data_IF_259373751295
#
_entry.id   IF_259373751295
#
_cell.length_a   1.000
_cell.length_b   1.000
_cell.length_c   1.000
_cell.angle_alpha   90.00
_cell.angle_beta   90.00
_cell.angle_gamma   90.00
#
_symmetry.space_group_name_H-M   'P 1'
#
loop_
_entity.id
_entity.type
_entity.pdbx_description
1 polymer ?
#
# COMPACT_ATOMS: atom_id res chain seq x y z
N UNK A 1 -27.53 1.32 -32.18
CA UNK A 1 -26.54 2.52 -31.44
C UNK A 1 -26.48 2.85 -30.05
N UNK A 2 -27.76 3.10 -29.75
CA UNK A 2 -27.80 2.94 -28.21
C UNK A 2 -27.38 1.79 -27.07
N UNK A 3 -27.64 0.90 -27.97
CA UNK A 3 -27.31 -0.71 -26.74
C UNK A 3 -25.93 -0.81 -27.46
N UNK A 4 -24.95 -0.16 -28.02
CA UNK A 4 -23.33 0.03 -27.94
C UNK A 4 -23.18 1.17 -26.79
N UNK A 5 -23.59 2.06 -26.81
CA UNK A 5 -23.47 3.07 -25.39
C UNK A 5 -23.57 2.53 -24.52
N UNK A 6 -24.64 1.56 -24.11
CA UNK A 6 -25.17 1.07 -23.17
C UNK A 6 -23.77 -0.11 -22.48
N UNK A 7 -23.18 -1.06 -23.50
CA UNK A 7 -21.83 -1.83 -23.32
C UNK A 7 -20.62 -0.56 -22.82
N UNK A 8 -20.99 0.50 -23.33
CA UNK A 8 -19.55 1.25 -23.61
C UNK A 8 -19.49 1.91 -21.93
N UNK A 9 -20.11 2.36 -21.69
CA UNK A 9 -21.06 2.75 -20.31
C UNK A 9 -20.79 1.83 -19.27
N UNK A 10 -21.38 0.45 -19.14
CA UNK A 10 -21.37 -0.06 -18.30
C UNK A 10 -19.99 -0.97 -18.12
N UNK A 11 -18.84 -0.70 -19.21
CA UNK A 11 -17.54 -1.00 -19.05
C UNK A 11 -16.83 0.17 -18.30
N UNK A 12 -17.07 1.17 -18.53
CA UNK A 12 -16.58 2.26 -17.37
C UNK A 12 -16.95 1.95 -15.96
N UNK A 13 -18.01 1.44 -15.83
CA UNK A 13 -17.98 1.11 -14.11
C UNK A 13 -17.62 -0.15 -13.50
N UNK A 14 -17.76 -1.13 -15.10
CA UNK A 14 -16.35 -1.83 -14.06
C UNK A 14 -15.16 -2.09 -14.37
N UNK A 15 -14.43 -1.36 -15.10
CA UNK A 15 -12.91 -0.38 -15.19
C UNK A 15 -12.86 0.47 -13.83
N UNK A 16 -13.72 1.33 -13.15
CA UNK A 16 -13.60 1.67 -12.46
C UNK A 16 -13.79 1.20 -10.66
N UNK A 17 -14.10 0.41 -10.96
CA UNK A 17 -14.78 -0.56 -9.51
C UNK A 17 -13.04 -1.79 -9.55
N UNK A 18 -12.54 -2.01 -10.79
CA UNK A 18 -11.48 -2.52 -10.82
C UNK A 18 -10.36 -1.59 -10.39
N UNK A 19 -10.34 -0.41 -10.22
CA UNK A 19 -9.22 0.97 -9.96
C UNK A 19 -9.17 0.61 -8.53
N UNK A 20 -10.92 0.55 -8.23
CA UNK A 20 -11.21 0.85 -7.06
C UNK A 20 -10.50 -0.30 -5.76
N UNK A 21 -10.82 -1.46 -6.37
CA UNK A 21 -10.47 -2.31 -5.92
C UNK A 21 -8.78 -2.74 -5.93
N UNK A 22 -8.08 -2.78 -7.00
CA UNK A 22 -6.44 -2.45 -7.21
C UNK A 22 -6.10 -1.57 -6.16
N UNK A 23 -6.85 -0.08 -5.68
CA UNK A 23 -6.08 0.56 -5.05
C UNK A 23 -6.18 0.02 -3.62
N UNK A 24 -6.97 -0.82 -2.55
CA UNK A 24 -6.92 -1.43 -1.77
C UNK A 24 -6.15 -2.54 -1.52
N UNK A 25 -6.11 -3.18 -2.69
CA UNK A 25 -4.99 -4.45 -2.99
C UNK A 25 -3.65 -3.84 -2.40
N UNK A 26 -3.36 -2.76 -3.56
CA UNK A 26 -1.85 -2.24 -3.17
C UNK A 26 -1.52 -1.85 -1.76
N UNK A 27 -2.62 -0.72 -0.86
CA UNK A 27 -2.41 -0.67 0.35
C UNK A 27 -1.97 -1.55 1.32
N UNK A 28 -3.27 -2.71 0.80
CA UNK A 28 -2.84 -3.90 2.08
C UNK A 28 -1.17 -4.29 1.74
N UNK A 29 -0.42 -4.82 0.17
CA UNK A 29 0.74 -4.97 -0.32
C UNK A 29 1.84 -4.33 0.08
N UNK A 30 1.46 -2.64 0.23
CA UNK A 30 2.51 -2.35 0.55
C UNK A 30 2.82 -1.99 2.21
N UNK A 31 1.62 -2.18 3.36
CA UNK A 31 1.98 -2.46 4.23
C UNK A 31 2.52 -3.34 4.77
N UNK A 32 2.34 -4.33 3.99
CA UNK A 32 2.70 -6.18 4.30
C UNK A 32 4.43 -6.08 3.85
N UNK A 33 4.75 -5.36 3.06
CA UNK A 33 6.12 -5.43 2.63
C UNK A 33 6.85 -4.14 3.37
N UNK A 34 6.41 -3.24 4.11
CA UNK A 34 7.03 -2.28 4.98
C UNK A 34 7.29 -3.31 6.20
N UNK A 35 6.64 -4.27 6.95
CA UNK A 35 6.37 -4.71 7.90
C UNK A 35 7.78 -6.03 7.88
N UNK A 36 7.94 -6.45 7.01
CA UNK A 36 8.43 -7.41 6.87
C UNK A 36 9.84 -6.43 6.17
N UNK A 37 10.07 -5.78 6.09
CA UNK A 37 11.07 -4.69 5.56
C UNK A 37 11.80 -4.13 7.34
N UNK A 38 10.85 -3.98 8.02
CA UNK A 38 11.28 -3.66 9.72
C UNK A 38 11.93 -5.03 10.20
N UNK A 39 10.75 -6.02 9.55
CA UNK A 39 11.74 -7.23 10.95
C UNK A 39 12.90 -7.57 10.14
N UNK A 40 13.29 -7.41 8.53
CA UNK A 40 14.68 -8.11 7.89
C UNK A 40 15.36 -6.66 8.84
N UNK A 41 15.05 -5.62 8.82
CA UNK A 41 15.88 -4.62 9.60
C UNK A 41 16.29 -4.99 10.78
N UNK A 42 15.32 -4.96 11.66
CA UNK A 42 15.40 -5.43 12.89
C UNK A 42 16.69 -6.38 13.46
N UNK A 43 16.08 -7.41 12.45
CA UNK A 43 17.13 -9.03 12.35
C UNK A 43 18.62 -8.71 11.92
N UNK A 44 18.98 -7.57 11.27
CA UNK A 44 19.81 -7.56 10.27
C UNK A 44 20.68 -6.70 10.96
N UNK A 45 20.16 -5.43 11.68
CA UNK A 45 20.75 -4.10 12.30
C UNK A 45 21.81 -4.98 13.66
N UNK A 46 21.03 -5.72 14.25
CA UNK A 46 22.14 -6.33 15.20
C UNK A 46 22.62 -7.34 15.03
N UNK A 47 23.47 -7.73 13.76
CA UNK A 47 24.13 -8.85 13.38
C UNK A 47 25.12 -8.34 12.19
N UNK A 48 24.75 -7.05 11.59
CA UNK A 48 25.76 -6.78 10.16
C UNK A 48 26.40 -5.18 10.66
N UNK A 49 27.23 -5.04 10.24
CA UNK A 49 27.93 -3.40 9.75
C UNK A 49 27.65 -3.02 8.25
N UNK A 50 26.02 -3.56 7.90
CA UNK A 50 25.86 -3.11 6.20
C UNK A 50 25.62 -1.60 6.83
N UNK A 51 25.26 -1.01 5.18
CA UNK A 51 24.52 0.39 5.06
C UNK A 51 23.31 -0.26 5.23
N UNK A 52 22.55 0.71 5.39
CA UNK A 52 21.06 0.61 5.13
C UNK A 52 20.39 0.63 3.95
N UNK A 53 21.34 0.80 2.72
CA UNK A 53 21.21 0.96 1.39
C UNK A 53 21.65 -1.12 0.82
N UNK A 54 21.83 -1.27 1.53
CA UNK A 54 22.68 -2.66 1.44
C UNK A 54 21.41 -3.97 1.59
N UNK A 55 21.10 -2.98 2.84
CA UNK A 55 19.84 -3.79 3.70
C UNK A 55 18.39 -3.92 2.60
N UNK A 56 18.43 -2.62 2.32
CA UNK A 56 17.32 -2.40 0.89
C UNK A 56 17.68 -2.99 -0.58
N UNK A 57 18.91 -3.12 -0.46
CA UNK A 57 18.88 -3.74 -1.62
C UNK A 57 18.95 -5.63 -1.48
N UNK A 58 19.02 -6.06 -0.37
CA UNK A 58 19.32 -7.15 0.13
C UNK A 58 17.44 -7.43 0.39
N UNK A 59 16.92 -6.98 0.42
CA UNK A 59 15.41 -7.16 0.95
C UNK A 59 14.65 -6.68 0.05
N UNK A 60 15.12 -5.54 -1.38
CA UNK A 60 14.55 -5.53 -2.23
C UNK A 60 13.56 -6.99 -3.57
N UNK A 61 14.44 -7.77 -3.02
CA UNK A 61 13.77 -8.77 -4.31
C UNK A 61 12.49 -9.71 -3.53
N UNK A 62 12.18 -9.54 -1.80
CA UNK A 62 11.45 -10.55 -1.53
C UNK A 62 10.28 -9.40 -1.28
N UNK A 63 9.93 -8.30 -1.60
CA UNK A 63 9.16 -7.01 -1.97
C UNK A 63 8.65 -6.68 -2.88
N UNK A 64 7.19 -6.47 -3.20
CA UNK A 64 6.30 -6.34 -4.87
C UNK A 64 7.33 -5.04 -5.23
N UNK A 65 7.38 -5.20 -6.71
CA UNK A 65 7.81 -4.14 -7.46
C UNK A 65 7.14 -2.74 -7.22
N UNK A 66 5.68 -2.86 -7.13
CA UNK A 66 4.58 -1.92 -6.37
C UNK A 66 5.22 -1.22 -5.41
N UNK A 67 5.51 -2.26 -4.03
CA UNK A 67 6.34 -1.48 -3.25
C UNK A 67 7.55 -1.02 -3.14
N UNK A 68 8.20 -1.80 -3.97
CA UNK A 68 9.47 -0.92 -4.15
C UNK A 68 9.55 0.65 -4.68
N UNK A 69 9.15 0.51 -6.13
CA UNK A 69 8.35 1.38 -6.80
C UNK A 69 7.97 3.04 -5.58
N UNK A 70 6.94 2.52 -5.03
CA UNK A 70 6.73 3.28 -3.92
C UNK A 70 7.84 3.94 -3.07
N UNK A 71 8.67 2.90 -2.33
CA UNK A 71 9.79 3.19 -1.24
C UNK A 71 10.33 4.18 -2.17
N UNK A 72 10.84 4.00 -2.97
CA UNK A 72 12.06 4.79 -4.12
C UNK A 72 11.43 5.96 -4.68
N UNK A 73 10.38 6.23 -4.89
CA UNK A 73 9.40 7.46 -5.09
C UNK A 73 8.50 8.02 -3.93
N UNK A 74 8.99 7.80 -2.69
CA UNK A 74 7.78 8.16 -1.67
C UNK A 74 7.47 9.63 -1.71
N UNK A 75 8.21 10.61 -2.30
CA UNK A 75 8.38 12.17 -2.07
C UNK A 75 7.20 12.38 -2.87
N UNK A 76 7.39 12.16 -4.10
CA UNK A 76 6.46 11.91 -5.35
C UNK A 76 4.79 11.65 -5.33
N UNK A 77 5.13 10.51 -4.81
CA UNK A 77 3.51 9.32 -4.87
C UNK A 77 2.78 9.52 -3.91
N UNK A 78 2.46 11.07 -3.69
CA UNK A 78 1.84 12.00 -2.94
C UNK A 78 0.35 11.35 -2.50
N UNK A 79 -0.61 10.91 -3.64
CA UNK A 79 -1.88 10.78 -3.67
C UNK A 79 -2.03 9.48 -3.53
N UNK A 80 -1.66 8.08 -3.37
CA UNK A 80 -1.88 6.97 -3.25
C UNK A 80 -2.49 6.40 -1.63
N UNK A 81 -1.97 6.96 -0.92
CA UNK A 81 -2.00 7.21 0.82
C UNK A 81 -2.39 8.07 1.32
N UNK A 82 -3.48 8.34 2.39
CA UNK A 82 -4.03 9.04 3.13
C UNK A 82 -2.53 9.60 3.92
N UNK A 83 -2.69 11.53 4.04
CA UNK A 83 -1.16 12.22 4.01
C UNK A 83 -0.81 11.64 5.49
N UNK A 84 -1.07 11.16 6.51
CA UNK A 84 -1.16 10.67 7.55
C UNK A 84 -0.09 9.53 7.73
N UNK A 85 -0.27 8.43 7.09
CA UNK A 85 0.46 7.32 6.81
C UNK A 85 1.50 7.63 5.66
N UNK A 86 1.48 8.50 4.63
CA UNK A 86 2.33 8.91 4.25
C UNK A 86 3.76 9.65 4.68
N UNK A 87 3.28 10.25 5.53
CA UNK A 87 4.03 11.00 6.52
C UNK A 87 5.22 10.02 7.36
N UNK A 88 4.03 8.98 8.20
CA UNK A 88 4.48 8.27 8.77
C UNK A 88 5.61 7.26 8.04
N UNK A 89 5.32 6.88 6.74
CA UNK A 89 6.55 5.82 6.33
C UNK A 89 7.64 6.72 6.29
N UNK A 90 7.56 8.54 5.65
CA UNK A 90 9.15 9.26 5.25
C UNK A 90 9.56 9.57 6.48
N UNK A 91 8.49 9.46 7.53
CA UNK A 91 9.48 9.45 9.02
C UNK A 91 10.33 8.41 9.11
N UNK A 92 10.10 7.48 9.07
CA UNK A 92 10.66 6.04 9.44
C UNK A 92 11.79 6.39 8.38
N UNK A 93 11.64 6.49 7.25
CA UNK A 93 12.81 6.55 6.47
C UNK A 93 13.96 7.33 6.68
N UNK A 94 13.64 8.42 6.91
CA UNK A 94 14.14 9.33 7.76
C UNK A 94 14.74 9.34 8.65
N UNK A 95 14.55 8.33 9.60
CA UNK A 95 15.11 8.22 10.91
C UNK A 95 16.05 7.30 10.97
N UNK A 96 16.40 6.50 10.08
CA UNK A 96 17.05 5.10 9.95
C UNK A 96 18.69 6.20 9.69
N UNK A 97 19.48 5.54 10.64
CA UNK A 97 20.92 5.79 10.35
C UNK A 97 21.37 6.69 11.34
N UNK A 98 20.11 7.58 11.97
CA UNK A 98 20.80 8.71 12.62
C UNK A 98 20.95 8.69 13.43
N UNK A 99 20.68 7.30 14.66
CA UNK A 99 21.06 7.20 15.84
C UNK A 99 22.36 5.74 16.00
N UNK A 100 22.53 5.71 17.27
CA UNK A 100 23.50 4.48 17.53
C UNK A 100 22.48 2.97 17.44
N UNK A 101 22.86 2.06 17.60
CA UNK A 101 22.43 0.52 16.95
C UNK A 101 21.36 0.17 17.86
N UNK A 102 21.48 0.80 19.27
CA UNK A 102 20.01 0.48 20.39
C UNK A 102 19.23 1.32 19.85
N UNK A 103 19.11 2.96 19.61
CA UNK A 103 18.15 3.98 19.49
C UNK A 103 17.07 3.53 18.52
N UNK A 104 18.31 2.76 17.26
CA UNK A 104 17.67 1.90 15.98
C UNK A 104 17.05 1.03 15.84
N UNK A 105 17.36 0.34 16.80
CA UNK A 105 16.56 -1.14 16.86
C UNK A 105 15.03 -0.52 17.95
N UNK A 106 15.14 0.71 18.51
CA UNK A 106 13.82 0.94 19.61
C UNK A 106 12.68 1.19 18.40
N UNK A 107 13.79 2.03 17.84
CA UNK A 107 13.03 3.03 16.77
C UNK A 107 12.30 2.32 15.79
N UNK A 108 12.91 1.32 15.19
CA UNK A 108 12.68 0.44 14.23
C UNK A 108 11.79 -0.15 15.16
N UNK A 109 11.31 -0.42 16.11
CA UNK A 109 10.35 -1.55 16.86
C UNK A 109 9.37 -0.27 17.15
N UNK A 110 9.31 0.70 17.31
CA UNK A 110 8.04 1.76 17.52
C UNK A 110 7.57 1.74 16.09
N UNK A 111 8.02 1.66 14.76
CA UNK A 111 7.36 2.08 13.66
C UNK A 111 6.50 0.75 13.30
N UNK A 112 7.47 -0.72 13.87
CA UNK A 112 7.20 -1.97 13.16
C UNK A 112 5.54 -2.00 13.76
N UNK A 113 5.55 -1.56 15.08
CA UNK A 113 4.02 -1.85 16.08
C UNK A 113 3.07 -1.04 15.05
N UNK A 114 3.30 0.17 14.70
CA UNK A 114 2.40 1.14 13.75
C UNK A 114 1.80 0.20 12.25
N UNK A 115 3.18 0.31 11.76
CA UNK A 115 2.55 -0.30 10.44
C UNK A 115 2.09 -2.30 10.54
N UNK A 116 2.32 -2.62 11.49
CA UNK A 116 1.72 -3.61 12.03
C UNK A 116 0.21 -3.73 11.94
N UNK A 117 -0.33 -2.40 12.95
CA UNK A 117 -1.59 -1.77 13.11
C UNK A 117 -2.49 -1.45 12.09
N UNK A 118 -1.36 -0.82 10.86
CA UNK A 118 -2.16 -0.38 9.62
C UNK A 118 -1.96 -1.49 8.64
N UNK A 119 -0.86 -2.40 8.87
CA UNK A 119 -1.04 -3.61 7.75
C UNK A 119 -2.60 -4.37 8.01
N UNK A 120 -2.62 -4.92 9.70
CA UNK A 120 -3.98 -5.24 10.00
C UNK A 120 -5.25 -4.41 9.32
N UNK A 121 -5.30 -2.88 9.49
CA UNK A 121 -6.11 -2.29 9.39
C UNK A 121 -6.67 -2.15 7.49
N UNK A 122 -5.09 -2.45 6.64
CA UNK A 122 -5.86 -2.47 5.71
C UNK A 122 -6.05 -4.02 4.71
N UNK A 123 -5.56 -5.12 5.33
CA UNK A 123 -6.09 -6.24 5.44
C UNK A 123 -7.59 -6.60 5.79
N UNK A 124 -7.77 -6.08 6.72
CA UNK A 124 -9.50 -5.57 6.92
C UNK A 124 -10.69 -4.75 6.10
N UNK A 125 -9.53 -3.65 5.71
CA UNK A 125 -10.26 -2.41 4.70
C UNK A 125 -10.09 -3.83 3.32
N UNK A 126 -9.42 -3.95 3.10
CA UNK A 126 -9.32 -5.03 1.06
C UNK A 126 -10.59 -5.95 1.70
N UNK A 127 -11.10 -6.36 2.95
CA UNK A 127 -12.01 -7.60 3.04
C UNK A 127 -13.23 -7.10 3.48
N UNK A 128 -13.64 -6.00 3.69
CA UNK A 128 -14.43 -5.18 4.13
C UNK A 128 -14.94 -4.26 2.86
N UNK A 129 -14.63 -3.17 2.53
CA UNK A 129 -14.71 -2.36 1.67
C UNK A 129 -14.33 -2.82 0.21
N UNK A 130 -13.40 -3.23 -0.22
CA UNK A 130 -12.66 -3.44 -1.56
C UNK A 130 -13.83 -4.15 -2.17
N UNK A 131 -14.25 -5.26 -1.89
CA UNK A 131 -15.04 -6.14 -2.10
C UNK A 131 -16.29 -5.85 -2.46
N UNK A 132 -17.21 -4.92 -1.22
CA UNK A 132 -18.52 -4.05 -1.15
C UNK A 132 -18.31 -2.65 -2.07
N UNK A 133 -17.34 -2.14 -2.03
CA UNK A 133 -17.47 -1.07 -3.37
C UNK A 133 -17.21 -1.64 -4.49
N UNK A 134 -16.23 -2.33 -4.85
CA UNK A 134 -16.72 -3.09 -6.08
C UNK A 134 -18.71 -3.31 -6.45
N UNK A 135 -18.70 -4.25 -5.24
CA UNK A 135 -20.10 -4.27 -6.03
C UNK A 135 -21.13 -3.36 -5.94
N UNK A 136 -21.49 -2.38 -5.46
CA UNK A 136 -21.60 -1.22 -5.42
C UNK A 136 -21.49 -0.43 -6.54
N UNK A 137 -20.06 -0.22 -6.89
CA UNK A 137 -20.13 0.45 -8.22
C UNK A 137 -20.62 -0.50 -9.41
N UNK A 138 -20.68 -1.96 -9.56
CA UNK A 138 -21.50 -2.77 -10.70
C UNK A 138 -22.75 -2.06 -10.43
N UNK A 139 -23.57 -2.39 -9.37
CA UNK A 139 -24.67 -2.12 -9.13
C UNK A 139 -25.36 -0.69 -9.82
N UNK A 140 -24.48 -0.21 -9.63
CA UNK A 140 -24.68 1.38 -9.40
C UNK A 140 -24.97 1.19 -11.07
N UNK A 141 -23.84 0.56 -12.06
CA UNK A 141 -23.76 0.81 -13.60
C UNK A 141 -24.63 -0.36 -13.74
N UNK A 142 -25.17 -1.14 -13.23
CA UNK A 142 -26.48 -1.50 -13.95
C UNK A 142 -27.92 -0.85 -13.75
N UNK A 143 -28.08 -0.31 -12.56
CA UNK A 143 -28.84 0.77 -12.09
C UNK A 143 -29.25 1.79 -13.25
N UNK A 144 -28.26 2.41 -13.69
CA UNK A 144 -28.31 3.34 -14.74
C UNK A 144 -28.25 2.69 -16.16
N UNK A 145 -27.91 1.20 -16.25
CA UNK A 145 -28.25 0.87 -17.60
C UNK A 145 -29.64 1.01 -17.71
N UNK A 146 -29.82 0.32 -16.27
CA UNK A 146 -31.89 0.19 -16.69
C UNK A 146 -32.50 1.29 -16.91
N UNK A 147 -32.07 2.66 -16.68
CA UNK A 147 -32.67 3.71 -16.53
C UNK A 147 -32.93 4.54 -17.82
N UNK A 148 -31.42 4.18 -18.48
CA UNK A 148 -31.16 4.57 -20.25
C UNK A 148 -31.79 3.47 -21.41
N UNK A 149 -32.61 2.50 -20.96
CA UNK A 149 -32.81 1.74 -21.89
C UNK A 149 -34.37 2.38 -22.24
#
# INVERSE_FOLDING_TARGET
>A
MKFFLLIILFSLFVIFGIIVYMYYLYKQKLFFDIVYLCKYFKNNISFNKKNINELLNDCYPNISQSSRYFINNRNRLSKLLPKDNKKTINDFFESLGRGDVTFELNNIDYYLNIFEDLSNKSKDEMKSKATVYFKLIIGLGLIVCILLI
#
